data_IF_938443396298
#
_entry.id   IF_938443396298
#
_cell.length_a   1.000
_cell.length_b   1.000
_cell.length_c   1.000
_cell.angle_alpha   90.00
_cell.angle_beta   90.00
_cell.angle_gamma   90.00
#
_symmetry.space_group_name_H-M   'P 1'
#
loop_
_entity.id
_entity.type
_entity.pdbx_description
1 polymer ?
#
# COMPACT_ATOMS: atom_id res chain seq x y z
N UNK A 1 -3.48 -26.20 7.59
CA UNK A 1 -4.28 -25.19 7.58
C UNK A 1 -3.97 -24.47 5.68
N UNK A 2 -5.08 -24.83 5.31
CA UNK A 2 -4.82 -24.49 3.46
C UNK A 2 -5.26 -22.90 3.58
N UNK A 3 -4.11 -22.08 2.67
CA UNK A 3 -4.87 -20.66 2.88
C UNK A 3 -6.08 -20.83 1.57
N UNK A 4 -6.81 -20.19 1.79
CA UNK A 4 -8.39 -19.94 0.99
C UNK A 4 -8.06 -18.56 0.24
N UNK A 5 -7.76 -18.89 -0.74
CA UNK A 5 -7.98 -16.99 -1.45
C UNK A 5 -9.49 -16.59 -0.90
N UNK A 6 -9.24 -15.20 -0.74
CA UNK A 6 -10.50 -15.02 -0.15
C UNK A 6 -11.26 -14.55 -1.92
N UNK A 7 -12.79 -14.43 -1.84
CA UNK A 7 -13.28 -13.65 -2.83
C UNK A 7 -13.31 -12.69 -3.12
N UNK A 8 -13.06 -11.53 -4.04
CA UNK A 8 -13.46 -10.39 -3.99
C UNK A 8 -14.73 -9.22 -3.04
N UNK A 9 -15.55 -10.21 -3.20
CA UNK A 9 -17.05 -10.04 -2.02
C UNK A 9 -16.30 -9.86 -0.94
N UNK A 10 -15.45 -10.80 0.08
CA UNK A 10 -15.35 -10.92 1.25
C UNK A 10 -14.29 -9.62 1.23
N UNK A 11 -13.02 -9.49 0.14
CA UNK A 11 -12.26 -8.35 0.72
C UNK A 11 -12.95 -7.21 0.12
N UNK A 12 -14.21 -6.82 -0.27
CA UNK A 12 -15.17 -5.66 -0.49
C UNK A 12 -15.79 -5.37 0.86
N UNK A 13 -16.45 -6.61 1.25
CA UNK A 13 -17.25 -6.63 2.81
C UNK A 13 -16.29 -6.15 4.09
N UNK A 14 -15.20 -6.61 3.80
CA UNK A 14 -13.57 -6.19 5.23
C UNK A 14 -13.29 -5.17 5.12
N UNK A 15 -13.19 -4.52 3.55
CA UNK A 15 -13.23 -3.16 3.53
C UNK A 15 -14.19 -1.95 4.06
N UNK A 16 -15.41 -2.32 3.52
CA UNK A 16 -16.34 -1.41 4.09
C UNK A 16 -17.04 -1.57 6.03
N UNK A 17 -16.47 -2.74 6.12
CA UNK A 17 -17.07 -2.68 7.71
C UNK A 17 -15.15 -2.16 8.84
N UNK A 18 -14.45 -1.58 8.19
CA UNK A 18 -13.23 -0.72 7.86
C UNK A 18 -13.25 0.56 8.01
N UNK A 19 -14.84 0.57 6.71
CA UNK A 19 -14.04 2.07 6.66
C UNK A 19 -13.06 2.72 5.67
N UNK A 20 -12.57 1.95 4.94
CA UNK A 20 -11.17 1.99 4.57
C UNK A 20 -11.32 2.47 2.66
N UNK A 21 -10.20 3.04 2.01
CA UNK A 21 -10.25 3.51 0.97
C UNK A 21 -9.31 2.64 -0.20
N UNK A 22 -9.45 1.58 0.67
CA UNK A 22 -8.97 0.29 -0.41
C UNK A 22 -10.02 -0.25 -0.80
N UNK A 23 -9.59 -0.64 -2.86
CA UNK A 23 -10.09 -0.91 -3.97
C UNK A 23 -10.03 -2.19 -4.40
N UNK A 24 -10.88 -3.27 -3.47
CA UNK A 24 -10.94 -4.36 -3.28
C UNK A 24 -10.09 -5.25 -5.10
N UNK A 25 -10.91 -4.65 -6.30
CA UNK A 25 -10.50 -5.02 -7.59
C UNK A 25 -9.03 -4.88 -7.70
N UNK A 26 -8.41 -3.59 -7.48
CA UNK A 26 -6.91 -3.59 -7.15
C UNK A 26 -6.10 -4.35 -6.39
N UNK A 27 -6.59 -4.82 -5.15
CA UNK A 27 -6.26 -5.29 -4.12
C UNK A 27 -6.27 -7.22 -4.69
N UNK A 28 -7.25 -7.61 -5.36
CA UNK A 28 -7.12 -9.08 -5.97
C UNK A 28 -6.64 -8.94 -7.02
N UNK A 29 -6.35 -8.20 -8.20
CA UNK A 29 -5.68 -8.44 -9.42
C UNK A 29 -4.38 -8.07 -9.24
N UNK A 30 -4.09 -6.97 -8.14
CA UNK A 30 -2.31 -7.25 -7.66
C UNK A 30 -2.16 -8.51 -7.54
N UNK A 31 -2.75 -8.75 -6.29
CA UNK A 31 -2.19 -10.57 -5.89
C UNK A 31 -2.51 -11.87 -6.91
N UNK A 32 -3.18 -11.80 -7.74
CA UNK A 32 -3.50 -12.57 -8.90
C UNK A 32 -2.83 -12.86 -9.51
N UNK A 33 -2.06 -11.85 -10.12
CA UNK A 33 -1.01 -11.43 -10.91
C UNK A 33 0.36 -11.99 -10.45
N UNK A 34 0.65 -11.43 -8.77
CA UNK A 34 2.06 -12.18 -8.30
C UNK A 34 1.93 -13.37 -7.89
N UNK A 35 0.52 -14.27 -8.13
CA UNK A 35 0.76 -15.73 -7.48
C UNK A 35 0.62 -15.78 -5.78
N UNK A 36 -0.71 -14.54 -5.16
CA UNK A 36 0.02 -14.42 -3.57
C UNK A 36 0.82 -15.06 -2.71
N UNK A 37 1.52 -14.02 -2.71
CA UNK A 37 2.90 -13.80 -2.61
C UNK A 37 3.27 -12.77 -1.78
N UNK A 38 3.88 -12.59 -0.15
CA UNK A 38 3.64 -11.37 0.03
C UNK A 38 5.66 -11.74 0.14
N UNK A 39 6.58 -10.87 -0.35
CA UNK A 39 7.90 -10.77 -0.15
C UNK A 39 8.15 -11.89 -0.77
N UNK A 40 8.61 -12.90 0.23
CA UNK A 40 9.49 -14.20 -0.48
C UNK A 40 8.61 -15.53 -0.30
N UNK A 41 7.67 -15.14 0.43
CA UNK A 41 6.39 -16.11 1.20
C UNK A 41 4.64 -16.11 0.94
N UNK A 42 4.60 -17.62 0.83
CA UNK A 42 2.98 -17.49 0.40
C UNK A 42 2.16 -16.59 0.99
N UNK A 43 1.12 -15.86 1.02
CA UNK A 43 0.13 -15.47 1.74
C UNK A 43 -0.87 -16.09 2.95
N UNK A 44 -0.48 -16.23 3.93
CA UNK A 44 -1.19 -16.81 4.89
C UNK A 44 -2.46 -16.01 5.34
N UNK A 45 -2.78 -14.70 5.30
CA UNK A 45 -3.72 -13.87 5.65
C UNK A 45 -3.92 -12.55 4.93
N UNK A 46 -4.79 -12.87 4.13
CA UNK A 46 -5.39 -11.55 3.18
C UNK A 46 -5.49 -10.43 3.88
N UNK A 47 -6.14 -10.30 5.12
CA UNK A 47 -7.08 -9.72 5.66
C UNK A 47 -5.54 -8.69 6.89
N UNK A 48 -4.62 -8.75 6.82
CA UNK A 48 -3.12 -8.56 7.47
C UNK A 48 -2.21 -7.75 6.18
N UNK A 49 -2.66 -8.52 5.12
CA UNK A 49 -1.73 -8.02 3.99
C UNK A 49 -2.88 -6.43 3.81
N UNK A 50 -4.39 -6.32 3.73
CA UNK A 50 -5.10 -5.25 3.47
C UNK A 50 -4.71 -4.11 4.66
N UNK A 51 -4.43 -5.08 5.98
CA UNK A 51 -4.14 -3.65 6.97
C UNK A 51 -2.43 -2.90 6.78
N UNK A 52 -1.26 -3.50 6.29
CA UNK A 52 0.03 -3.30 5.69
C UNK A 52 -0.71 -2.08 4.51
N UNK A 53 -1.75 -2.43 3.23
CA UNK A 53 -1.84 -1.45 2.40
C UNK A 53 -2.12 -0.61 2.89
N UNK A 54 -2.93 -0.80 3.46
CA UNK A 54 -3.77 1.00 4.59
C UNK A 54 -2.94 1.71 5.19
N UNK A 55 -1.44 1.25 6.04
CA UNK A 55 -0.89 2.22 6.51
C UNK A 55 0.09 2.42 4.87
N UNK A 56 0.63 1.96 4.34
CA UNK A 56 1.01 2.03 2.84
C UNK A 56 0.73 3.45 2.07
N UNK A 57 -0.65 3.32 1.50
CA UNK A 57 -1.24 4.12 1.22
C UNK A 57 -1.47 5.20 2.31
N UNK A 58 -1.35 5.71 3.42
CA UNK A 58 -1.27 6.75 4.54
C UNK A 58 0.25 7.68 4.45
N UNK A 59 1.18 6.52 4.36
CA UNK A 59 2.74 6.91 4.42
C UNK A 59 2.96 7.53 3.26
N UNK A 60 2.65 7.57 2.43
CA UNK A 60 2.92 8.58 0.98
C UNK A 60 2.75 9.99 0.65
N UNK A 61 3.76 10.75 1.51
CA UNK A 61 3.08 12.17 1.30
C UNK A 61 3.90 11.91 -0.33
N UNK A 62 2.98 12.70 -1.15
CA UNK A 62 3.36 12.96 -2.55
C UNK A 62 4.43 13.86 -2.39
N UNK A 63 5.56 13.37 -1.89
CA UNK A 63 6.77 13.98 -3.16
C UNK A 63 6.61 14.27 -4.16
N UNK A 64 6.08 15.52 -4.74
CA UNK A 64 6.32 15.67 -5.78
C UNK A 64 7.71 16.13 -5.89
N UNK A 65 8.08 15.84 -7.43
CA UNK A 65 10.04 16.12 -7.68
C UNK A 65 9.74 18.00 -7.34
N UNK A 66 8.61 18.89 -7.46
CA UNK A 66 8.34 20.00 -6.82
C UNK A 66 9.35 20.08 -5.36
N UNK A 67 9.03 19.48 -4.17
CA UNK A 67 9.46 19.64 -3.05
C UNK A 67 11.00 18.12 -2.80
N UNK A 68 11.86 18.11 -3.37
CA UNK A 68 12.85 17.44 -3.60
C UNK A 68 13.77 18.58 -4.07
N UNK A 69 14.19 19.22 -3.37
CA UNK A 69 15.10 20.07 -3.63
C UNK A 69 16.55 19.88 -2.69
N UNK A 70 17.49 19.13 -3.84
CA UNK A 70 18.90 18.60 -3.11
C UNK A 70 19.65 19.63 -2.70
N UNK A 71 19.41 20.62 -2.83
CA UNK A 71 20.25 21.96 -2.59
C UNK A 71 19.95 22.68 -1.53
N UNK A 72 18.73 22.32 -0.81
CA UNK A 72 18.58 23.45 0.57
C UNK A 72 19.38 23.34 1.21
N UNK A 73 20.19 22.66 1.66
CA UNK A 73 21.58 22.64 2.53
C UNK A 73 22.70 23.53 2.23
N UNK A 74 22.38 23.66 0.67
CA UNK A 74 24.05 24.44 0.40
C UNK A 74 23.51 25.90 0.23
N UNK A 75 22.50 26.42 0.31
CA UNK A 75 22.16 27.55 0.55
C UNK A 75 22.74 28.12 1.93
N UNK A 76 24.04 28.69 2.17
CA UNK A 76 24.99 29.35 3.05
C UNK A 76 25.31 30.48 2.53
N UNK A 77 24.71 31.56 2.98
CA UNK A 77 25.11 32.87 2.49
C UNK A 77 26.05 32.99 1.50
N UNK A 78 25.64 34.09 0.52
CA UNK A 78 25.83 34.95 -0.24
C UNK A 78 25.22 36.39 -0.19
N UNK A 79 25.10 36.47 1.12
CA UNK A 79 24.24 38.08 1.23
C UNK A 79 25.22 38.91 1.40
N UNK A 80 24.89 40.05 0.26
CA UNK A 80 25.96 40.99 0.29
C UNK A 80 26.26 41.27 1.57
#
# INVERSE_FOLDING_TARGET
MRFCKPTIEEIREYCIERNNTIDAQHFMDHYEANGWVVGKTAMKDWKATVRNWERNAIRTPAITKASYDPYKGLRIRNEC
#
